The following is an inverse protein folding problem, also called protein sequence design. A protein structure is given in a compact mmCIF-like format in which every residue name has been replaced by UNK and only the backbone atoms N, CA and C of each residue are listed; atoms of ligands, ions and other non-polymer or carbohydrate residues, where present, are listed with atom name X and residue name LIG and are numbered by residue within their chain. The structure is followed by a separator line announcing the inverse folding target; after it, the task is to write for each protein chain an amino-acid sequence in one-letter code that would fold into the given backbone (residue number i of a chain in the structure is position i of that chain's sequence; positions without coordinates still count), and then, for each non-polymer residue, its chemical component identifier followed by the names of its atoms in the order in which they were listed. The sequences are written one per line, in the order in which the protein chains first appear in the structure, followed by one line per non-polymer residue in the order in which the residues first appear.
data_IF_331567747170
#
_entry.id   IF_331567747170
#
_cell.length_a   1.000
_cell.length_b   1.000
_cell.length_c   1.000
_cell.angle_alpha   90.00
_cell.angle_beta   90.00
_cell.angle_gamma   90.00
#
_symmetry.space_group_name_H-M   'P 1'
#
loop_
_entity.id
_entity.type
_entity.pdbx_description
1 polymer ?
#
# COMPACT_ATOMS: atom_id res chain seq x y z
N UNK A 1 -11.26 -2.25 -39.87
CA UNK A 1 -10.62 -3.53 -39.48
C UNK A 1 -9.43 -3.46 -38.62
N UNK A 2 -9.41 -3.81 -37.33
CA UNK A 2 -7.79 -4.19 -36.43
C UNK A 2 -7.50 -5.27 -36.39
N UNK A 3 -6.16 -5.58 -36.75
CA UNK A 3 -5.63 -6.99 -36.94
C UNK A 3 -4.47 -6.69 -35.29
N UNK A 4 -5.08 -8.00 -34.88
CA UNK A 4 -4.05 -8.13 -33.57
C UNK A 4 -2.80 -9.31 -34.06
N UNK A 5 -1.81 -8.96 -33.76
CA UNK A 5 -0.59 -9.65 -34.02
C UNK A 5 -0.15 -10.01 -32.47
N UNK A 6 0.22 -10.96 -31.81
CA UNK A 6 0.65 -11.28 -30.52
C UNK A 6 1.82 -11.75 -31.07
N UNK A 7 3.21 -11.68 -29.76
CA UNK A 7 4.06 -12.41 -29.95
C UNK A 7 4.86 -12.26 -28.72
N UNK A 8 5.37 -12.87 -28.38
CA UNK A 8 6.35 -13.33 -26.89
C UNK A 8 7.70 -13.53 -27.65
N UNK A 9 7.93 -13.08 -26.14
CA UNK A 9 10.16 -12.84 -26.27
C UNK A 9 10.25 -14.11 -25.53
N UNK A 10 11.13 -14.29 -26.42
CA UNK A 10 12.08 -15.79 -26.01
C UNK A 10 12.58 -15.57 -24.52
N UNK A 11 12.81 -16.89 -23.41
CA UNK A 11 12.88 -16.73 -22.10
C UNK A 11 14.82 -16.30 -22.00
N UNK A 12 14.68 -15.37 -20.93
CA UNK A 12 16.12 -14.30 -20.93
C UNK A 12 16.20 -12.97 -21.16
N UNK A 13 15.35 -12.71 -22.11
CA UNK A 13 15.28 -11.10 -22.93
C UNK A 13 14.17 -10.70 -22.22
N UNK A 14 14.57 -9.33 -21.72
CA UNK A 14 13.82 -8.17 -20.75
C UNK A 14 13.13 -7.89 -21.80
N UNK A 15 10.97 -7.99 -21.67
CA UNK A 15 10.34 -7.65 -22.47
C UNK A 15 10.26 -6.13 -23.09
N UNK A 16 10.58 -5.40 -21.85
CA UNK A 16 10.61 -3.83 -22.06
C UNK A 16 12.03 -3.36 -23.02
N UNK A 17 12.56 -4.11 -23.58
CA UNK A 17 13.78 -3.51 -24.15
C UNK A 17 13.61 -4.15 -25.65
N UNK A 18 12.62 -5.24 -25.93
CA UNK A 18 12.33 -5.74 -26.92
C UNK A 18 11.00 -4.31 -27.44
N UNK A 19 10.20 -4.27 -26.28
CA UNK A 19 8.84 -3.38 -26.42
C UNK A 19 9.48 -1.94 -27.35
N UNK A 20 10.47 -1.61 -26.49
CA UNK A 20 10.91 -0.19 -27.25
C UNK A 20 11.83 -0.12 -28.50
N UNK A 21 12.39 -1.46 -29.25
CA UNK A 21 12.47 -1.60 -30.39
C UNK A 21 11.77 -1.58 -31.36
N UNK A 22 10.26 -2.36 -31.16
CA UNK A 22 9.21 -2.20 -31.67
C UNK A 22 8.92 -0.92 -31.86
N UNK A 23 8.77 -0.35 -30.74
CA UNK A 23 7.69 0.82 -31.17
C UNK A 23 8.61 2.51 -31.58
N UNK A 24 10.50 1.73 -31.64
CA UNK A 24 11.42 2.50 -32.63
C UNK A 24 10.98 1.85 -34.12
N UNK A 25 11.05 1.05 -34.26
CA UNK A 25 11.06 0.46 -35.49
C UNK A 25 9.27 0.25 -36.64
N UNK A 26 8.67 0.54 -35.76
CA UNK A 26 7.00 1.00 -35.86
C UNK A 26 7.12 2.43 -36.58
N UNK A 27 8.25 3.44 -35.59
CA UNK A 27 8.18 4.57 -36.07
C UNK A 27 6.80 5.39 -34.74
N UNK A 28 6.83 4.84 -33.82
CA UNK A 28 6.06 5.18 -32.81
C UNK A 28 6.29 5.56 -31.83
N UNK A 29 7.91 5.63 -31.65
CA UNK A 29 8.91 6.53 -30.74
C UNK A 29 10.04 6.81 -31.75
N UNK A 30 10.51 8.12 -31.10
CA UNK A 30 11.99 8.82 -32.00
C UNK A 30 12.92 8.59 -31.08
N UNK A 31 12.75 7.64 -30.25
CA UNK A 31 13.51 7.65 -29.12
C UNK A 31 14.39 6.31 -29.65
N UNK A 32 16.00 6.10 -30.18
CA UNK A 32 16.27 5.03 -30.57
C UNK A 32 16.39 4.24 -29.59
N UNK A 33 16.43 2.80 -29.75
CA UNK A 33 16.62 1.73 -28.52
C UNK A 33 18.07 1.57 -28.19
N UNK A 34 18.74 1.81 -27.12
CA UNK A 34 20.04 2.04 -26.62
C UNK A 34 20.13 0.48 -25.56
N UNK A 35 21.21 -0.25 -25.66
CA UNK A 35 21.42 -1.65 -24.62
C UNK A 35 23.06 -0.86 -24.44
N UNK A 36 22.85 -1.22 -22.63
CA UNK A 36 24.24 -0.83 -22.15
C UNK A 36 25.02 0.48 -22.89
N UNK A 37 24.33 1.29 -23.08
CA UNK A 37 24.38 3.02 -23.59
C UNK A 37 25.37 3.10 -24.71
N UNK A 38 24.66 2.28 -25.67
CA UNK A 38 25.00 1.82 -27.05
C UNK A 38 23.42 1.83 -27.70
N UNK A 39 23.56 2.97 -28.34
CA UNK A 39 22.44 3.13 -29.76
C UNK A 39 22.38 2.09 -30.45
N UNK A 40 21.20 0.92 -30.53
CA UNK A 40 20.98 -0.03 -31.53
C UNK A 40 20.78 0.31 -33.31
N UNK A 41 21.59 -0.08 -33.74
CA UNK A 41 21.27 0.43 -35.46
C UNK A 41 19.99 -0.36 -35.76
N UNK A 42 18.78 0.05 -35.91
CA UNK A 42 17.72 -0.64 -35.95
C UNK A 42 16.88 -0.05 -37.53
N UNK A 43 16.48 -0.94 -38.40
CA UNK A 43 15.87 -0.10 -39.42
C UNK A 43 14.84 0.47 -39.03
N UNK A 44 14.16 1.35 -39.37
CA UNK A 44 12.75 2.35 -39.04
C UNK A 44 12.30 2.20 -40.09
N UNK A 45 11.05 1.51 -40.05
CA UNK A 45 9.60 1.23 -40.97
C UNK A 45 9.00 2.29 -40.86
N UNK A 46 8.74 3.97 -41.62
CA UNK A 46 7.50 4.92 -41.56
C UNK A 46 6.22 3.97 -41.37
N UNK A 47 5.62 3.91 -41.15
CA UNK A 47 4.09 3.14 -41.09
C UNK A 47 2.90 4.57 -41.78
N UNK A 48 2.74 4.59 -42.79
CA UNK A 48 1.83 5.42 -43.49
C UNK A 48 0.86 5.93 -42.39
N UNK A 49 0.47 7.09 -42.48
CA UNK A 49 -0.40 7.87 -41.59
C UNK A 49 -1.91 7.25 -41.77
N UNK A 50 -2.40 6.14 -42.69
CA UNK A 50 -3.33 5.03 -42.69
C UNK A 50 -3.32 4.12 -41.93
N UNK A 51 -2.23 4.00 -41.16
CA UNK A 51 -2.30 2.94 -40.25
C UNK A 51 -1.82 3.45 -38.73
N UNK A 52 -2.59 3.08 -37.99
CA UNK A 52 -2.18 3.74 -36.70
C UNK A 52 -1.89 2.18 -35.82
N UNK A 53 -0.25 1.69 -35.84
CA UNK A 53 -0.30 0.64 -34.81
C UNK A 53 0.08 1.12 -33.10
N UNK A 54 -0.64 0.29 -32.78
CA UNK A 54 -0.66 0.60 -31.44
C UNK A 54 -0.24 -0.53 -30.35
N UNK A 55 0.99 -0.60 -29.64
CA UNK A 55 1.85 -1.57 -29.16
C UNK A 55 0.62 -2.17 -27.72
N UNK A 56 0.10 -2.86 -27.86
CA UNK A 56 -0.77 -3.59 -26.69
C UNK A 56 -0.56 -4.43 -26.27
N UNK A 57 -0.15 -4.24 -24.63
CA UNK A 57 1.16 -5.51 -24.14
C UNK A 57 0.85 -5.17 -22.79
N UNK A 58 1.26 -5.74 -21.94
CA UNK A 58 1.02 -6.19 -20.02
C UNK A 58 1.20 -4.96 -19.79
N UNK A 59 2.40 -4.16 -20.22
CA UNK A 59 2.55 -2.95 -19.51
C UNK A 59 1.43 -1.77 -19.54
N UNK A 60 0.72 -1.62 -20.95
CA UNK A 60 -0.52 -0.82 -20.80
C UNK A 60 -1.22 -1.35 -19.81
N UNK A 61 -1.73 -2.37 -20.01
CA UNK A 61 -2.85 -2.89 -18.69
C UNK A 61 -2.13 -2.81 -17.30
N UNK A 62 -1.49 -2.50 -17.07
CA UNK A 62 -0.40 -2.29 -15.72
C UNK A 62 -0.30 -1.07 -15.68
N UNK A 63 -0.55 0.10 -16.70
CA UNK A 63 -0.69 2.02 -16.72
C UNK A 63 -1.90 1.49 -16.40
N UNK A 64 -3.15 1.66 -16.84
CA UNK A 64 -4.16 1.84 -16.38
C UNK A 64 -4.26 1.12 -15.08
N UNK A 65 -3.98 -0.01 -14.80
CA UNK A 65 -4.01 -0.21 -13.11
C UNK A 65 -3.82 0.00 -12.04
N UNK A 66 -1.96 0.85 -12.51
CA UNK A 66 -1.56 1.95 -11.49
C UNK A 66 -2.56 3.23 -11.69
N UNK A 67 -3.22 3.90 -12.80
CA UNK A 67 -3.74 4.78 -12.67
C UNK A 67 -4.99 5.02 -12.01
N UNK A 68 -5.73 3.82 -11.92
CA UNK A 68 -6.98 3.28 -11.44
C UNK A 68 -6.47 3.35 -9.84
N UNK A 69 -5.87 2.92 -9.30
CA UNK A 69 -5.15 2.31 -8.35
C UNK A 69 -5.10 3.53 -7.51
N UNK A 70 -4.13 4.38 -8.00
CA UNK A 70 -3.48 6.14 -7.31
C UNK A 70 -4.80 6.70 -7.16
N UNK A 71 -5.56 6.51 -8.55
CA UNK A 71 -7.08 7.53 -8.19
C UNK A 71 -8.17 6.72 -6.69
N UNK A 72 -8.36 5.47 -6.86
CA UNK A 72 -9.11 4.77 -6.02
C UNK A 72 -8.14 5.03 -4.77
N UNK A 73 -6.91 5.07 -4.60
CA UNK A 73 -6.43 5.74 -3.21
C UNK A 73 -6.98 6.90 -2.60
N UNK A 74 -6.50 7.85 -3.97
CA UNK A 74 -6.95 9.15 -3.77
C UNK A 74 -8.36 9.83 -2.86
N UNK A 75 -9.16 8.84 -3.90
CA UNK A 75 -10.62 8.67 -3.41
C UNK A 75 -11.09 8.09 -2.17
N UNK A 76 -10.11 6.91 -1.33
CA UNK A 76 -10.31 6.32 -0.48
C UNK A 76 -9.75 7.21 0.50
N UNK A 77 -8.53 7.74 0.40
CA UNK A 77 -8.14 8.42 1.54
C UNK A 77 -8.99 10.02 2.10
N UNK A 78 -9.62 10.63 1.08
CA UNK A 78 -10.42 11.70 0.76
C UNK A 78 -11.93 11.19 1.53
N UNK A 79 -12.27 9.92 1.38
CA UNK A 79 -13.43 9.78 1.87
C UNK A 79 -13.30 9.56 3.48
N UNK A 80 -12.05 8.64 3.82
CA UNK A 80 -11.83 8.68 5.27
C UNK A 80 -11.68 10.21 5.71
N UNK A 81 -11.25 10.60 5.07
CA UNK A 81 -10.97 12.22 5.96
C UNK A 81 -12.10 12.09 6.29
N UNK A 82 -13.37 12.84 4.93
CA UNK A 82 -14.50 13.03 5.37
C UNK A 82 -15.18 12.26 6.79
N UNK A 83 -15.21 11.09 6.53
CA UNK A 83 -15.82 10.36 7.49
C UNK A 83 -15.14 10.76 8.89
N UNK A 84 -13.87 10.49 9.21
CA UNK A 84 -13.30 10.85 10.55
C UNK A 84 -13.73 12.35 10.87
N UNK A 85 -13.89 13.23 9.75
CA UNK A 85 -13.99 15.00 10.62
C UNK A 85 -15.35 14.74 11.17
N UNK A 86 -16.56 14.07 10.48
CA UNK A 86 -18.00 13.89 10.97
C UNK A 86 -17.74 13.10 12.30
N UNK A 87 -16.89 12.09 12.50
CA UNK A 87 -16.96 11.02 13.45
C UNK A 87 -16.64 12.38 15.41
N UNK A 88 -15.30 12.40 14.47
CA UNK A 88 -14.43 12.96 15.87
C UNK A 88 -14.64 14.48 16.08
N UNK A 89 -15.21 15.12 14.68
CA UNK A 89 -15.38 16.53 15.42
C UNK A 89 -13.90 17.30 15.10
N UNK A 90 -12.78 16.79 15.24
CA UNK A 90 -11.52 17.42 14.95
C UNK A 90 -10.78 17.10 14.18
N UNK A 91 -10.08 18.41 13.42
CA UNK A 91 -9.04 17.99 12.40
C UNK A 91 -7.96 17.43 13.06
N UNK A 92 -7.39 17.56 13.90
CA UNK A 92 -5.65 17.42 14.31
C UNK A 92 -6.29 15.60 14.62
N UNK A 93 -7.21 15.22 14.84
CA UNK A 93 -7.53 13.76 15.34
C UNK A 93 -7.45 13.28 14.05
N UNK A 94 -8.56 13.46 13.07
CA UNK A 94 -8.65 12.97 11.91
C UNK A 94 -7.38 12.47 10.89
N UNK A 95 -6.43 14.08 10.89
CA UNK A 95 -5.23 14.36 10.26
C UNK A 95 -4.12 13.13 10.93
N UNK A 96 -3.70 12.82 12.36
CA UNK A 96 -3.22 12.25 13.03
C UNK A 96 -3.51 10.38 12.35
N UNK A 97 -4.85 10.23 12.75
CA UNK A 97 -5.11 8.51 11.60
C UNK A 97 -4.88 8.74 10.09
N UNK A 98 -5.15 9.45 9.44
CA UNK A 98 -4.22 9.55 7.82
C UNK A 98 -3.03 9.80 7.66
N UNK A 99 -2.35 10.39 8.43
CA UNK A 99 -0.91 10.58 8.66
C UNK A 99 -0.30 8.84 9.39
N UNK A 100 -0.81 8.03 10.37
CA UNK A 100 -0.71 7.06 10.15
C UNK A 100 -0.74 5.56 9.13
N UNK A 101 -2.10 6.25 8.66
CA UNK A 101 -2.27 5.46 6.88
C UNK A 101 -0.94 5.74 6.22
N UNK A 102 -0.70 6.78 6.05
CA UNK A 102 0.22 6.85 5.22
C UNK A 102 2.12 6.48 5.31
N UNK A 103 1.78 6.37 7.15
CA UNK A 103 3.61 5.99 7.34
C UNK A 103 3.14 4.19 7.66
N UNK A 104 1.86 3.93 7.46
CA UNK A 104 1.89 2.23 7.18
C UNK A 104 2.63 1.62 5.86
N UNK A 105 2.43 2.81 5.11
CA UNK A 105 3.04 2.41 3.84
C UNK A 105 4.47 1.96 3.48
N UNK A 106 5.11 2.77 4.88
CA UNK A 106 6.85 2.38 4.71
C UNK A 106 6.58 1.31 5.40
N UNK A 107 6.04 0.19 5.90
CA UNK A 107 6.40 -0.74 6.80
C UNK A 107 5.86 -2.20 5.40
N UNK A 108 4.71 -1.53 4.65
CA UNK A 108 4.66 -2.05 3.28
C UNK A 108 5.51 -2.57 2.26
N UNK A 109 7.30 -1.27 2.49
CA UNK A 109 8.32 -1.56 1.84
C UNK A 109 8.83 -1.96 2.38
N UNK A 110 9.37 -2.09 3.66
CA UNK A 110 10.20 -2.72 4.40
C UNK A 110 10.15 -4.33 4.49
N UNK A 111 8.88 -4.66 4.32
CA UNK A 111 8.40 -5.95 4.33
C UNK A 111 8.54 -6.23 3.10
N UNK A 112 8.08 -6.13 1.34
CA UNK A 112 8.82 -6.52 0.23
C UNK A 112 10.27 -6.26 0.49
N UNK A 113 10.97 -5.49 0.83
CA UNK A 113 12.47 -5.59 1.00
C UNK A 113 13.10 -6.57 1.85
N UNK A 114 12.29 -6.81 3.11
CA UNK A 114 12.75 -8.39 3.94
C UNK A 114 12.07 -9.30 3.30
N UNK A 115 11.35 -9.62 2.61
CA UNK A 115 10.84 -10.81 1.52
C UNK A 115 11.81 -10.79 0.53
N UNK A 116 12.29 -9.63 -0.43
CA UNK A 116 12.99 -9.62 -1.44
C UNK A 116 11.95 -9.67 -2.92
N UNK A 117 10.39 -8.93 -2.52
CA UNK A 117 9.30 -9.51 -3.40
C UNK A 117 9.69 -8.09 -3.76
N UNK A 118 9.50 -8.03 -6.02
CA UNK A 118 9.07 -7.25 -5.92
C UNK A 118 7.81 -6.19 -5.66
N UNK A 119 7.89 -4.76 -6.03
CA UNK A 119 7.02 -4.24 -6.00
C UNK A 119 5.25 -4.30 -7.09
N UNK A 120 4.60 -5.17 -6.50
CA UNK A 120 3.62 -5.48 -7.91
C UNK A 120 2.43 -4.39 -7.90
N UNK A 121 2.51 -3.67 -8.76
CA UNK A 121 1.08 -2.58 -8.52
C UNK A 121 -0.25 -3.21 -8.73
N UNK A 122 -0.74 -3.93 -8.89
CA UNK A 122 -1.99 -4.62 -8.40
C UNK A 122 -2.02 -5.21 -6.79
N UNK A 123 -1.57 -6.23 -6.97
CA UNK A 123 -1.78 -6.91 -5.50
C UNK A 123 -0.78 -6.18 -4.75
N UNK A 124 0.31 -5.02 -4.75
CA UNK A 124 0.77 -4.83 -3.90
C UNK A 124 -0.19 -3.38 -3.29
N UNK A 125 -0.48 -2.76 -4.88
CA UNK A 125 -1.38 -1.47 -4.40
C UNK A 125 -3.02 -1.56 -3.72
N UNK A 126 -3.44 -2.83 -4.19
CA UNK A 126 -4.49 -3.50 -3.08
C UNK A 126 -4.35 -3.69 -1.84
N UNK A 127 -3.00 -4.28 -1.37
CA UNK A 127 -2.65 -4.46 -0.05
C UNK A 127 -2.93 -3.15 0.41
N UNK A 128 -2.08 -2.36 -0.38
CA UNK A 128 -1.93 -1.23 0.62
C UNK A 128 -3.08 -0.51 0.94
N UNK A 129 -4.54 -0.31 0.15
CA UNK A 129 -5.73 0.21 0.26
C UNK A 129 -6.11 -0.30 1.21
N UNK A 130 -6.09 -2.27 1.58
CA UNK A 130 -6.72 -2.78 2.21
C UNK A 130 -6.14 -2.34 3.66
N UNK A 131 -4.82 -2.17 3.88
CA UNK A 131 -4.53 -1.77 4.82
C UNK A 131 -4.54 -0.84 6.00
N UNK A 132 -5.13 0.66 4.54
CA UNK A 132 -5.44 1.69 5.02
C UNK A 132 -6.83 1.25 6.32
N UNK A 133 -7.80 0.79 5.44
CA UNK A 133 -9.27 0.47 6.04
C UNK A 133 -8.66 -0.27 7.73
N UNK A 134 -7.81 -1.11 7.82
CA UNK A 134 -7.37 -1.51 9.40
C UNK A 134 -7.04 -0.83 10.26
N UNK A 135 -5.97 0.28 9.33
CA UNK A 135 -5.19 1.05 10.51
C UNK A 135 -5.88 2.16 10.97
N UNK A 136 -6.81 2.66 9.75
CA UNK A 136 -8.06 3.35 10.05
C UNK A 136 -8.77 3.18 11.53
N UNK A 137 -9.52 2.13 11.46
CA UNK A 137 -10.54 0.99 12.26
C UNK A 137 -9.66 1.16 13.50
N UNK A 138 -8.23 0.91 13.57
CA UNK A 138 -7.42 0.48 14.88
C UNK A 138 -7.41 1.80 15.41
N UNK A 139 -6.68 2.94 15.01
CA UNK A 139 -6.58 4.45 15.25
C UNK A 139 -8.13 4.51 15.95
N UNK A 140 -9.41 4.63 15.25
CA UNK A 140 -10.79 4.83 15.92
C UNK A 140 -10.72 4.95 17.12
N UNK A 141 -10.55 3.39 17.35
CA UNK A 141 -10.94 2.80 18.42
C UNK A 141 -10.33 3.58 19.34
N UNK A 142 -9.13 3.85 18.97
CA UNK A 142 -7.89 4.68 20.05
C UNK A 142 -8.63 5.77 20.47
N UNK A 143 -8.56 6.30 19.45
CA UNK A 143 -8.99 8.34 19.82
C UNK A 143 -10.21 8.75 20.59
N UNK A 144 -11.07 7.45 20.17
CA UNK A 144 -12.06 7.02 20.48
C UNK A 144 -12.42 6.91 22.51
N UNK A 145 -11.52 5.85 22.46
CA UNK A 145 -11.21 5.55 24.04
C UNK A 145 -10.40 7.06 24.53
N UNK A 146 -9.66 7.09 24.13
CA UNK A 146 -9.08 8.63 24.75
C UNK A 146 -9.96 9.32 25.01
N UNK A 147 -10.84 10.01 24.03
CA UNK A 147 -11.35 10.86 24.25
C UNK A 147 -12.69 10.70 25.12
N UNK A 148 -13.41 9.29 25.40
CA UNK A 148 -14.10 9.15 27.01
C UNK A 148 -13.41 8.88 27.93
N UNK A 149 -11.76 9.18 27.86
CA UNK A 149 -10.88 8.97 29.38
C UNK A 149 -10.73 9.84 29.45
N UNK A 150 -10.78 11.25 28.25
CA UNK A 150 -10.00 12.83 29.03
C UNK A 150 -11.49 13.26 29.80
N UNK A 151 -12.91 12.26 28.96
CA UNK A 151 -14.01 13.22 29.33
C UNK A 151 -14.20 12.72 30.95
N UNK A 152 -13.47 12.01 31.66
CA UNK A 152 -13.93 11.04 32.93
C UNK A 152 -12.15 11.39 34.15
N UNK A 153 -11.53 12.10 33.66
CA UNK A 153 -10.23 12.32 33.98
C UNK A 153 -9.75 13.70 33.98
N UNK A 154 -9.44 14.32 35.18
CA UNK A 154 -8.79 16.06 35.24
C UNK A 154 -7.40 16.11 34.78
N UNK A 155 -6.63 14.98 34.97
CA UNK A 155 -5.42 14.73 34.09
C UNK A 155 -5.35 13.71 33.14
N UNK A 156 -4.82 14.57 32.17
CA UNK A 156 -4.63 14.15 30.66
C UNK A 156 -3.34 13.22 30.30
N UNK A 157 -2.58 13.44 31.31
CA UNK A 157 -1.14 12.14 31.00
C UNK A 157 -1.95 10.72 31.37
N UNK A 158 -2.97 11.34 32.66
CA UNK A 158 -3.50 9.59 32.91
C UNK A 158 -4.31 9.01 32.28
N UNK A 159 -5.40 9.96 31.35
CA UNK A 159 -6.27 9.36 30.43
C UNK A 159 -5.20 8.68 29.57
N UNK A 160 -4.61 9.28 28.61
CA UNK A 160 -3.38 8.94 27.40
C UNK A 160 -2.76 7.47 28.17
N UNK A 161 -1.95 7.05 28.88
CA UNK A 161 -1.57 5.97 29.84
C UNK A 161 -2.62 4.78 30.42
N UNK A 162 -3.72 4.83 30.49
CA UNK A 162 -5.44 4.26 31.07
C UNK A 162 -5.85 3.92 29.29
N UNK A 163 -5.87 5.23 28.19
CA UNK A 163 -5.81 4.47 26.99
C UNK A 163 -5.30 3.71 26.47
N UNK A 164 -3.95 3.68 26.47
CA UNK A 164 -2.78 2.84 26.45
C UNK A 164 -3.09 1.38 26.66
N UNK A 165 -3.55 1.26 28.39
CA UNK A 165 -3.76 0.02 28.88
C UNK A 165 -4.53 -0.84 28.53
N UNK A 166 -5.04 0.34 28.39
CA UNK A 166 -6.90 -0.19 27.77
C UNK A 166 -6.89 -1.45 26.32
N UNK A 167 -6.47 -0.67 25.44
CA UNK A 167 -6.53 -1.01 23.89
C UNK A 167 -5.28 -1.99 23.46
N UNK A 168 -4.29 -1.52 24.25
CA UNK A 168 -3.35 -2.63 24.26
C UNK A 168 -3.12 -4.39 23.61
N UNK A 169 -3.59 -4.61 24.12
CA UNK A 169 -4.31 -6.24 24.60
C UNK A 169 -5.55 -6.30 23.32
N UNK A 170 -6.25 -5.58 22.68
CA UNK A 170 -7.19 -5.65 21.54
C UNK A 170 -6.52 -5.50 20.67
N UNK A 171 -5.46 -4.45 20.22
CA UNK A 171 -4.87 -4.33 18.92
C UNK A 171 -3.65 -5.43 19.00
N UNK A 172 -3.07 -5.72 20.02
CA UNK A 172 -2.36 -6.74 19.33
C UNK A 172 -2.86 -7.73 19.50
N UNK A 173 -4.01 -7.92 19.91
CA UNK A 173 -4.87 -9.13 19.38
C UNK A 173 -4.99 -9.68 18.00
N UNK A 174 -5.96 -8.39 17.61
CA UNK A 174 -6.28 -8.18 16.28
C UNK A 174 -5.10 -8.34 15.18
N UNK A 175 -4.43 -7.88 15.63
CA UNK A 175 -2.82 -7.49 14.63
C UNK A 175 -2.15 -8.98 14.96
N UNK A 176 -2.04 -9.94 15.66
CA UNK A 176 -1.18 -11.44 16.01
C UNK A 176 -2.72 -12.28 15.11
N UNK A 177 -3.88 -11.83 15.57
CA UNK A 177 -4.68 -12.86 14.23
C UNK A 177 -4.60 -12.85 13.32
N UNK A 178 -4.77 -11.53 12.88
CA UNK A 178 -4.65 -11.21 11.56
C UNK A 178 -3.39 -11.58 10.68
N UNK A 179 -1.99 -11.53 11.00
CA UNK A 179 -1.04 -12.04 11.28
C UNK A 179 -0.87 -13.65 10.91
N UNK A 180 -1.24 -14.64 11.67
CA UNK A 180 -1.68 -15.46 12.04
C UNK A 180 -2.08 -16.68 10.86
N UNK A 181 -3.38 -15.43 10.35
CA UNK A 181 -4.29 -15.85 9.13
C UNK A 181 -3.17 -15.62 7.85
N UNK A 182 -2.58 -14.76 8.05
CA UNK A 182 -2.25 -14.51 6.43
C UNK A 182 -0.94 -15.17 5.99
N UNK A 183 -0.18 -15.95 7.33
CA UNK A 183 1.01 -16.28 7.27
C UNK A 183 1.61 -17.39 6.18
N UNK A 184 0.32 -18.23 5.89
CA UNK A 184 0.15 -19.30 5.41
C UNK A 184 0.41 -18.60 3.67
N UNK A 185 0.09 -17.74 3.30
CA UNK A 185 -0.21 -17.17 2.28
C UNK A 185 1.45 -16.49 1.86
N UNK A 186 1.36 -15.48 3.24
CA UNK A 186 3.07 -14.95 2.70
C UNK A 186 4.27 -16.20 2.98
N UNK A 187 4.27 -17.62 3.19
CA UNK A 187 5.08 -18.21 2.91
C UNK A 187 5.16 -19.13 2.05
N UNK A 188 4.10 -19.00 0.93
CA UNK A 188 3.80 -19.73 -0.33
C UNK A 188 3.27 -20.98 -0.19
N UNK A 189 2.61 -21.28 0.62
CA UNK A 189 2.33 -22.58 2.07
C UNK A 189 0.76 -22.95 1.45
N UNK A 190 0.64 -23.39 0.36
CA UNK A 190 -1.02 -24.25 0.28
C UNK A 190 -1.50 -25.90 1.06
N UNK A 191 -1.98 -25.65 1.92
CA UNK A 191 -2.61 -27.10 2.10
C UNK A 191 -4.03 -27.68 1.99
N UNK A 192 -4.18 -28.63 1.02
CA UNK A 192 -4.87 -29.34 0.81
C UNK A 192 -4.88 -30.40 1.21
N UNK A 193 -6.56 -29.81 2.23
CA UNK A 193 -7.40 -30.64 3.03
C UNK A 193 -8.10 -32.00 2.70
N UNK A 194 -8.15 -32.61 0.99
CA UNK A 194 -8.49 -33.25 0.26
C UNK A 194 -7.42 -34.64 -0.02
N UNK A 195 -6.57 -34.20 -0.44
CA UNK A 195 -5.04 -34.56 -1.01
C UNK A 195 -4.00 -34.88 0.26
N UNK A 196 -4.37 -34.16 1.54
CA UNK A 196 -3.53 -34.59 2.58
C UNK A 196 -1.66 -33.93 2.00
N UNK A 197 -1.55 -32.91 1.19
CA UNK A 197 -0.63 -32.79 0.78
C UNK A 197 -0.61 -31.17 1.13
N UNK A 198 0.95 -30.95 1.17
CA UNK A 198 1.50 -29.61 1.64
C UNK A 198 2.26 -29.21 0.52
N UNK A 199 2.13 -28.21 -0.42
CA UNK A 199 2.82 -27.92 -1.87
C UNK A 199 3.00 -26.07 -1.38
N UNK A 200 4.29 -25.53 -2.26
CA UNK A 200 5.02 -24.58 -1.52
C UNK A 200 5.08 -24.34 -3.23
N UNK A 201 4.54 -22.58 -2.97
CA UNK A 201 4.82 -22.16 -4.63
C UNK A 201 4.15 -22.52 -6.12
N UNK A 202 2.89 -22.64 -5.41
CA UNK A 202 1.83 -23.29 -6.58
C UNK A 202 1.27 -21.72 -7.05
N UNK A 203 1.33 -21.70 -8.30
CA UNK A 203 0.76 -20.88 -9.00
C UNK A 203 -0.21 -19.85 -8.51
N UNK A 204 -1.24 -20.72 -7.90
CA UNK A 204 -2.21 -19.37 -7.12
C UNK A 204 -1.81 -18.66 -5.81
N UNK A 205 -0.88 -19.41 -5.26
CA UNK A 205 -0.54 -18.71 -4.28
C UNK A 205 0.23 -17.56 -4.50
N UNK A 206 1.11 -17.53 -6.00
CA UNK A 206 2.36 -16.52 -6.11
C UNK A 206 1.26 -15.55 -6.23
N UNK A 207 0.29 -15.51 -6.74
CA UNK A 207 -0.18 -14.53 -6.52
C UNK A 207 -0.85 -13.28 -5.55
N UNK A 208 -1.05 -14.29 -4.52
CA UNK A 208 -1.80 -13.31 -3.69
C UNK A 208 -0.25 -13.05 -2.23
N UNK A 209 0.74 -13.79 -2.38
CA UNK A 209 1.76 -13.25 -1.46
C UNK A 209 2.54 -11.57 -1.50
N UNK A 210 2.45 -11.04 -2.80
CA UNK A 210 2.52 -9.53 -2.58
C UNK A 210 1.24 -9.03 -1.71
N UNK A 211 0.45 -9.26 -2.13
CA UNK A 211 -0.72 -8.32 -1.05
C UNK A 211 -0.72 -9.08 0.48
N UNK A 212 -0.71 -10.32 0.69
CA UNK A 212 -0.55 -10.79 1.68
C UNK A 212 0.90 -10.47 2.65
N UNK A 213 1.60 -10.33 2.03
CA UNK A 213 3.27 -9.42 2.88
C UNK A 213 3.36 -8.01 3.23
N UNK A 214 2.00 -7.34 2.41
CA UNK A 214 2.19 -6.04 2.12
C UNK A 214 1.11 -5.53 3.11
N UNK A 215 0.24 -6.42 3.47
CA UNK A 215 -0.80 -6.82 4.88
C UNK A 215 0.15 -6.77 6.14
N UNK A 216 0.40 -7.69 5.73
CA UNK A 216 1.05 -8.78 7.08
C UNK A 216 2.30 -7.78 7.44
N UNK A 217 3.05 -7.03 7.07
CA UNK A 217 4.38 -5.71 6.95
C UNK A 217 4.13 -4.71 7.79
N UNK A 218 3.14 -4.60 6.58
CA UNK A 218 2.27 -3.01 6.63
C UNK A 218 1.60 -2.91 8.22
N UNK A 219 0.83 -3.95 8.36
CA UNK A 219 -0.09 -3.98 9.56
C UNK A 219 0.69 -4.20 10.90
N UNK A 220 2.15 -4.77 11.04
CA UNK A 220 2.87 -4.81 12.48
C UNK A 220 3.78 -3.68 12.06
N UNK A 221 4.15 -2.83 11.19
CA UNK A 221 4.51 -1.63 11.59
C UNK A 221 2.98 -0.31 11.74
N UNK A 222 2.31 -0.63 11.57
CA UNK A 222 1.00 0.43 11.67
C UNK A 222 0.97 0.47 12.98
N UNK A 223 0.64 -1.09 13.65
CA UNK A 223 0.17 -1.23 15.22
C UNK A 223 1.72 -0.69 16.35
N UNK A 224 2.72 -0.77 15.80
CA UNK A 224 3.64 0.29 16.71
C UNK A 224 3.39 1.66 16.33
N UNK A 225 3.36 2.32 15.34
CA UNK A 225 2.99 3.56 15.25
C UNK A 225 2.07 3.86 16.19
N UNK A 226 0.54 3.36 16.06
CA UNK A 226 -0.63 3.11 16.54
C UNK A 226 -0.24 3.20 18.26
N UNK A 227 0.33 2.25 19.01
CA UNK A 227 0.64 2.19 19.98
C UNK A 227 1.48 2.95 20.04
N UNK A 228 2.92 3.47 19.84
CA UNK A 228 3.79 4.73 20.56
C UNK A 228 3.49 6.44 19.52
N UNK A 229 3.40 6.58 18.49
CA UNK A 229 3.12 7.53 17.68
C UNK A 229 1.62 7.96 18.29
N UNK A 230 0.89 7.71 18.14
CA UNK A 230 -0.21 8.14 18.28
C UNK A 230 -0.88 8.85 19.81
N UNK A 231 -0.19 8.28 20.94
CA UNK A 231 -0.33 8.78 22.45
C UNK A 231 0.39 9.64 22.46
N UNK A 232 2.00 9.46 21.25
CA UNK A 232 3.29 10.54 22.03
C UNK A 232 2.28 12.21 21.44
N UNK A 233 1.67 11.92 19.86
CA UNK A 233 0.91 13.04 19.22
C UNK A 233 -0.06 13.57 19.91
N UNK A 234 -0.76 12.76 20.81
CA UNK A 234 -1.79 13.15 21.78
C UNK A 234 -1.62 13.78 22.81
N UNK A 235 -0.22 13.93 23.94
CA UNK A 235 0.79 14.29 24.66
C UNK A 235 1.14 15.47 23.86
N UNK A 236 1.60 15.54 23.35
CA UNK A 236 2.42 16.96 22.43
C UNK A 236 1.12 18.00 22.19
N UNK A 237 0.31 17.57 21.49
CA UNK A 237 -0.91 18.66 21.52
C UNK A 237 -1.07 19.25 22.95
N UNK A 238 -1.20 18.63 23.66
CA UNK A 238 -1.74 19.07 25.05
C UNK A 238 -0.65 20.56 25.77
N UNK A 239 0.76 19.44 25.44
CA UNK A 239 2.03 20.69 25.91
C UNK A 239 1.96 21.74 25.02
N UNK A 240 1.75 21.50 23.61
CA UNK A 240 1.19 22.21 22.56
C UNK A 240 0.44 23.81 23.56
N UNK A 241 -0.84 23.41 23.28
CA UNK A 241 -1.85 24.11 24.28
C UNK A 241 -1.53 24.31 25.83
N UNK A 242 -1.11 23.84 26.41
CA UNK A 242 -0.61 24.35 28.09
C UNK A 242 0.43 25.92 27.57
N UNK A 243 1.31 25.54 26.66
CA UNK A 243 2.49 26.61 26.54
C UNK A 243 1.96 27.87 26.11
N UNK A 244 0.77 27.32 24.72
CA UNK A 244 0.28 28.95 24.22
C UNK A 244 -0.43 29.51 25.12
N UNK A 245 -1.16 29.10 26.08
CA UNK A 245 -2.12 29.90 27.38
C UNK A 245 -0.80 30.34 28.17
N UNK A 246 -0.35 29.60 28.39
CA UNK A 246 0.95 30.65 29.42
C UNK A 246 1.98 31.29 29.32
N UNK A 247 1.84 31.75 27.62
CA UNK A 247 2.02 32.88 26.83
C UNK A 247 1.48 34.04 26.67
N UNK A 248 -0.44 33.71 26.54
CA UNK A 248 -0.91 35.25 26.50
C UNK A 248 -1.70 35.38 27.97
N UNK A 249 -1.31 34.67 28.65
CA UNK A 249 -1.69 34.93 30.21
C UNK A 249 -0.64 35.79 30.84
#
# INVERSE_FOLDING_TARGET
NAINIQADVEPGVYPDGKVRELEYVLGISDIAPSWRGRTLDVPRYNLNNAVKAELIGENEDQKQAQQFLTKAFGVALFLMLMILLLQFNSFYSSFLILFAVVMSTAGVFIGLMVTSQPFGIVMSGVGVIALAGIVVNNNIILIDTFDFLRSKTSNIREAIIKTGAQRLRPVLLTTTTTVLGLLPMVTMTNIDFISREITRGSPDTQWWVQLSTAIVFGLLFATLLTLIVTPSALMLRENISKWYKNKIT
#
